data_IF_169829605534
#
_entry.id   IF_169829605534
#
_cell.length_a   1.000
_cell.length_b   1.000
_cell.length_c   1.000
_cell.angle_alpha   90.00
_cell.angle_beta   90.00
_cell.angle_gamma   90.00
#
_symmetry.space_group_name_H-M   'P 1'
#
loop_
_entity.id
_entity.type
_entity.pdbx_description
1 polymer ?
#
# COMPACT_ATOMS: atom_id res chain seq x y z
N UNK A 1 28.73 103.99 2.48
CA UNK A 1 27.55 103.23 3.44
C UNK A 1 26.90 102.18 2.69
N UNK A 2 27.54 101.28 3.41
CA UNK A 2 26.91 100.06 3.63
C UNK A 2 26.97 99.01 2.68
N UNK A 3 27.82 98.24 3.02
CA UNK A 3 27.62 96.92 3.46
C UNK A 3 26.77 95.49 2.75
N UNK A 4 27.17 94.28 2.18
CA UNK A 4 27.05 93.55 1.85
C UNK A 4 28.01 92.57 2.05
N UNK A 5 27.36 91.13 2.82
CA UNK A 5 27.93 90.17 3.55
C UNK A 5 28.26 89.32 2.58
N UNK A 6 29.15 88.30 2.51
CA UNK A 6 29.81 86.76 1.95
C UNK A 6 29.15 85.90 2.61
N UNK A 7 28.47 85.16 2.05
CA UNK A 7 28.32 83.83 2.68
C UNK A 7 28.95 83.14 2.06
N UNK A 8 29.72 82.32 2.81
CA UNK A 8 30.66 81.26 2.30
C UNK A 8 29.89 80.12 2.81
N UNK A 9 29.59 79.46 1.22
CA UNK A 9 28.82 78.14 1.52
C UNK A 9 29.56 76.95 2.13
N UNK A 10 30.24 76.79 3.44
CA UNK A 10 31.10 75.44 3.85
C UNK A 10 30.32 74.19 3.07
N UNK A 11 30.35 73.65 1.83
CA UNK A 11 30.12 72.13 1.82
C UNK A 11 30.71 71.04 2.44
N UNK A 12 29.69 70.65 3.65
CA UNK A 12 30.02 69.62 4.80
C UNK A 12 29.70 67.79 3.49
N UNK A 13 30.94 68.26 2.96
CA UNK A 13 30.89 66.60 2.09
C UNK A 13 31.24 65.54 3.33
N UNK A 14 29.29 64.54 3.39
CA UNK A 14 29.69 63.82 4.35
C UNK A 14 29.83 62.58 3.42
N UNK A 15 30.81 62.29 3.72
CA UNK A 15 31.28 60.88 3.14
C UNK A 15 30.54 59.65 4.08
N UNK A 16 29.50 59.24 3.16
CA UNK A 16 28.85 57.75 3.31
C UNK A 16 29.79 56.72 3.45
N UNK A 17 30.24 56.04 4.33
CA UNK A 17 31.39 55.14 4.70
C UNK A 17 30.03 54.03 4.16
N UNK A 18 29.68 53.41 3.36
CA UNK A 18 28.98 52.32 2.92
C UNK A 18 29.78 51.01 3.66
N UNK A 19 29.98 50.31 5.17
CA UNK A 19 30.31 49.74 5.37
C UNK A 19 29.23 48.89 4.76
N UNK A 20 29.89 48.01 3.52
CA UNK A 20 29.61 46.39 3.39
C UNK A 20 30.21 45.59 4.63
N UNK A 21 28.97 45.33 5.38
CA UNK A 21 29.83 44.31 6.37
C UNK A 21 28.56 43.19 4.90
N UNK A 22 29.66 42.54 4.71
CA UNK A 22 29.59 41.23 4.11
C UNK A 22 29.20 40.02 4.79
N UNK A 23 28.05 40.43 5.49
CA UNK A 23 27.50 39.25 6.87
C UNK A 23 26.56 38.53 5.08
N UNK A 24 27.44 37.50 5.44
CA UNK A 24 26.47 36.24 4.52
C UNK A 24 25.08 36.02 4.93
N UNK A 25 24.27 36.91 4.74
CA UNK A 25 22.94 36.58 5.08
C UNK A 25 22.43 35.14 3.68
N UNK A 26 23.27 34.01 4.41
CA UNK A 26 22.64 32.38 3.77
C UNK A 26 21.13 32.75 4.34
N UNK A 27 20.59 32.61 3.05
CA UNK A 27 18.71 32.91 3.41
C UNK A 27 17.90 31.16 3.45
N UNK A 28 18.62 30.86 5.11
CA UNK A 28 18.04 30.26 5.34
C UNK A 28 16.59 30.47 5.84
N UNK A 29 15.66 30.24 5.53
CA UNK A 29 14.29 30.11 5.39
C UNK A 29 13.95 29.24 6.27
N UNK A 30 13.66 29.36 7.55
CA UNK A 30 13.97 27.72 8.79
C UNK A 30 11.68 28.08 8.40
N UNK A 31 11.44 26.87 7.38
CA UNK A 31 10.34 26.38 7.65
C UNK A 31 9.65 25.63 9.19
N UNK A 32 9.42 26.31 10.03
CA UNK A 32 8.46 25.46 10.92
C UNK A 32 7.88 24.35 10.25
N UNK A 33 7.80 23.22 10.19
CA UNK A 33 6.98 22.26 9.49
C UNK A 33 6.28 22.09 11.15
N UNK A 34 4.84 21.78 10.69
CA UNK A 34 4.17 21.36 12.10
C UNK A 34 4.90 20.22 12.42
N UNK A 35 4.94 20.31 14.12
CA UNK A 35 5.59 18.75 14.86
C UNK A 35 4.78 17.39 14.56
N UNK A 36 4.75 17.08 13.54
CA UNK A 36 4.15 16.03 13.59
C UNK A 36 4.38 14.86 14.16
N UNK A 37 4.16 14.98 15.51
CA UNK A 37 4.41 13.63 16.53
C UNK A 37 5.63 13.82 16.63
N UNK A 38 6.16 14.28 17.71
CA UNK A 38 8.08 13.69 18.49
C UNK A 38 6.89 12.60 19.49
N UNK A 39 6.66 11.67 18.76
CA UNK A 39 5.79 10.66 19.33
C UNK A 39 7.35 9.55 19.92
N UNK A 40 7.50 9.51 21.37
CA UNK A 40 8.59 8.59 21.67
C UNK A 40 8.50 7.77 21.20
N UNK A 41 9.76 7.58 20.55
CA UNK A 41 10.42 6.19 19.62
C UNK A 41 10.62 4.68 20.39
N UNK A 42 9.78 3.73 20.49
CA UNK A 42 9.89 2.54 20.68
C UNK A 42 11.22 1.98 20.16
N UNK A 43 12.01 1.20 20.82
CA UNK A 43 13.10 0.26 20.84
C UNK A 43 12.45 -1.33 20.86
N UNK A 44 12.27 -2.00 19.66
CA UNK A 44 12.74 -3.37 20.16
C UNK A 44 13.74 -4.54 19.59
N UNK A 45 13.59 -5.47 19.50
CA UNK A 45 14.58 -6.23 19.41
C UNK A 45 13.94 -6.74 17.72
N UNK A 46 15.08 -7.29 16.90
CA UNK A 46 14.66 -8.80 15.97
C UNK A 46 13.96 -9.20 16.13
N UNK A 47 13.87 -9.97 17.23
CA UNK A 47 12.80 -11.19 17.87
C UNK A 47 11.72 -10.76 18.54
N UNK A 48 12.15 -9.83 19.05
CA UNK A 48 10.27 -8.95 19.49
C UNK A 48 9.49 -8.93 18.49
N UNK A 49 10.06 -7.98 17.07
CA UNK A 49 9.52 -7.77 15.81
C UNK A 49 9.11 -8.91 15.04
N UNK A 50 9.95 -9.74 15.09
CA UNK A 50 9.45 -11.34 14.23
C UNK A 50 8.62 -11.93 14.88
N UNK A 51 8.42 -12.08 16.37
CA UNK A 51 7.58 -12.82 16.93
C UNK A 51 6.17 -11.86 17.06
N UNK A 52 6.15 -10.69 16.95
CA UNK A 52 4.94 -9.94 16.84
C UNK A 52 4.34 -10.03 15.17
N UNK A 53 5.33 -10.45 14.43
CA UNK A 53 4.60 -9.90 13.09
C UNK A 53 3.91 -11.71 12.40
N UNK A 54 4.56 -12.36 12.84
CA UNK A 54 4.11 -13.81 13.07
C UNK A 54 3.11 -14.45 14.04
N UNK A 55 3.04 -13.86 15.30
CA UNK A 55 1.66 -13.71 15.97
C UNK A 55 0.45 -13.00 15.28
N UNK A 56 0.86 -11.92 14.89
CA UNK A 56 -0.18 -11.15 14.23
C UNK A 56 -0.99 -11.85 12.39
N UNK A 57 0.08 -12.44 11.82
CA UNK A 57 0.05 -13.36 11.32
C UNK A 57 -0.85 -14.69 11.43
N UNK A 58 -0.36 -15.40 12.32
CA UNK A 58 -1.29 -16.21 13.07
C UNK A 58 -2.71 -15.99 13.62
N UNK A 59 -3.29 -14.84 14.26
CA UNK A 59 -4.13 -14.15 14.44
C UNK A 59 -5.11 -13.54 13.85
N UNK A 60 -5.04 -13.65 12.42
CA UNK A 60 -5.62 -13.28 11.30
C UNK A 60 -5.74 -14.19 10.14
N UNK A 61 -7.35 -14.85 10.10
CA UNK A 61 -7.27 -16.10 9.26
C UNK A 61 -8.04 -15.27 8.40
N UNK A 62 -9.11 -15.07 8.34
CA UNK A 62 -9.86 -14.45 7.39
C UNK A 62 -10.44 -12.93 7.96
N UNK A 63 -10.68 -12.19 6.41
CA UNK A 63 -10.64 -10.54 6.66
C UNK A 63 -12.31 -10.63 5.69
N UNK A 64 -13.32 -10.19 6.29
CA UNK A 64 -14.36 -9.49 5.77
C UNK A 64 -14.60 -8.19 5.95
N UNK A 65 -14.79 -7.18 5.15
CA UNK A 65 -14.33 -5.99 5.03
C UNK A 65 -15.35 -5.09 4.01
N UNK A 66 -15.89 -4.02 4.64
CA UNK A 66 -16.27 -2.79 3.09
C UNK A 66 -15.13 -2.08 3.26
N UNK A 67 -15.51 -1.77 1.96
CA UNK A 67 -13.91 -0.80 1.42
C UNK A 67 -14.29 0.11 0.36
N UNK A 68 -13.82 1.49 0.32
CA UNK A 68 -13.84 2.56 -0.42
C UNK A 68 -12.61 2.09 -1.48
N UNK A 69 -12.76 1.76 -2.68
CA UNK A 69 -11.40 1.29 -3.43
C UNK A 69 -11.21 2.34 -4.61
N UNK A 70 -10.32 3.00 -5.00
CA UNK A 70 -9.74 4.10 -5.67
C UNK A 70 -8.64 3.79 -6.89
N UNK A 71 -8.88 3.11 -7.83
CA UNK A 71 -7.85 2.68 -8.70
C UNK A 71 -7.08 3.97 -9.74
N UNK A 72 -5.89 4.34 -9.50
CA UNK A 72 -4.47 4.34 -10.17
C UNK A 72 -3.80 3.69 -11.41
N UNK A 73 -4.19 4.34 -12.92
CA UNK A 73 -3.18 3.59 -13.56
C UNK A 73 -2.05 4.49 -14.47
N UNK A 74 -1.39 3.41 -15.12
CA UNK A 74 0.05 4.44 -15.70
C UNK A 74 0.94 4.74 -14.49
N UNK A 75 1.69 5.51 -15.03
CA UNK A 75 3.31 5.65 -14.79
C UNK A 75 3.99 7.13 -14.87
N UNK A 76 4.23 7.50 -14.47
CA UNK A 76 5.30 8.78 -14.72
C UNK A 76 6.34 8.57 -15.70
N UNK A 77 6.93 7.48 -15.56
CA UNK A 77 7.27 7.45 -16.97
C UNK A 77 6.61 7.38 -18.24
N UNK A 78 5.93 6.66 -18.73
CA UNK A 78 4.52 7.20 -19.43
C UNK A 78 4.12 8.15 -19.52
N UNK A 79 4.23 8.88 -18.80
CA UNK A 79 3.47 10.52 -19.05
C UNK A 79 1.94 10.45 -18.92
N UNK A 80 1.32 9.01 -18.99
CA UNK A 80 -0.18 9.35 -18.50
C UNK A 80 -0.27 8.50 -17.13
N UNK A 81 -1.89 8.80 -16.25
CA UNK A 81 -1.99 8.79 -15.45
C UNK A 81 -3.75 8.75 -15.23
N UNK A 82 -3.66 7.62 -15.69
CA UNK A 82 -5.16 6.88 -15.49
C UNK A 82 -6.11 6.99 -14.05
N UNK A 83 -7.63 7.96 -13.56
CA UNK A 83 -7.58 7.87 -12.31
C UNK A 83 -9.27 7.25 -12.91
N UNK A 84 -9.43 6.44 -11.87
CA UNK A 84 -10.72 5.77 -12.14
C UNK A 84 -11.33 6.31 -10.87
N UNK A 85 -12.77 6.44 -11.22
CA UNK A 85 -14.25 6.54 -10.07
C UNK A 85 -13.83 5.66 -8.83
N UNK A 86 -13.98 6.36 -7.83
CA UNK A 86 -14.17 4.90 -6.64
C UNK A 86 -15.16 4.40 -6.29
N UNK A 87 -15.11 3.30 -6.25
CA UNK A 87 -15.82 1.83 -6.12
C UNK A 87 -16.34 1.24 -4.61
N UNK A 88 -17.63 0.95 -4.24
CA UNK A 88 -17.74 0.93 -3.32
C UNK A 88 -17.59 -1.06 -3.34
N UNK A 89 -16.53 -1.83 -2.52
CA UNK A 89 -16.18 -2.89 -2.57
C UNK A 89 -16.79 -3.86 -1.48
N UNK A 90 -16.96 -4.54 -1.52
CA UNK A 90 -16.89 -6.06 -0.38
C UNK A 90 -16.10 -6.89 -0.22
N UNK A 91 -15.15 -7.11 0.36
CA UNK A 91 -14.05 -7.88 0.61
C UNK A 91 -14.03 -9.18 1.04
N UNK A 92 -13.94 -10.14 1.12
CA UNK A 92 -13.74 -11.98 1.43
C UNK A 92 -12.47 -12.21 1.60
N UNK A 93 -11.55 -12.45 2.47
CA UNK A 93 -10.13 -13.18 2.36
C UNK A 93 -10.35 -14.21 3.16
N UNK A 94 -9.69 -15.46 2.79
CA UNK A 94 -9.52 -16.16 3.76
C UNK A 94 -8.07 -17.27 3.74
N UNK A 95 -7.42 -17.58 4.30
CA UNK A 95 -6.20 -18.46 4.33
C UNK A 95 -6.80 -19.61 3.65
N UNK A 96 -5.57 -20.21 3.10
CA UNK A 96 -4.46 -19.83 2.78
C UNK A 96 -4.60 -19.16 1.35
N UNK A 97 -5.62 -19.22 0.70
CA UNK A 97 -5.20 -17.86 -0.49
C UNK A 97 -6.69 -17.55 -0.95
N UNK A 98 -7.62 -18.37 -0.49
CA UNK A 98 -9.01 -17.77 -1.20
C UNK A 98 -9.21 -16.17 -1.03
N UNK A 99 -9.82 -15.52 -1.83
CA UNK A 99 -10.56 -14.36 -1.55
C UNK A 99 -11.26 -14.03 -3.38
N UNK A 100 -12.50 -13.12 -2.38
CA UNK A 100 -13.52 -12.58 -3.37
C UNK A 100 -13.70 -11.10 -2.84
N UNK A 101 -14.17 -10.30 -4.05
CA UNK A 101 -14.30 -8.92 -3.76
C UNK A 101 -14.82 -8.43 -5.20
N UNK A 102 -16.69 -8.05 -4.35
CA UNK A 102 -17.56 -7.29 -5.39
C UNK A 102 -17.06 -6.10 -4.82
N UNK A 103 -17.40 -5.23 -6.83
CA UNK A 103 -17.20 -3.42 -6.77
C UNK A 103 -18.68 -3.56 -7.02
N UNK A 104 -18.96 -2.31 -6.78
CA UNK A 104 -20.25 -1.60 -6.51
C UNK A 104 -20.11 -0.45 -7.26
N UNK A 105 -20.80 0.12 -7.98
CA UNK A 105 -21.25 1.69 -8.18
C UNK A 105 -21.53 2.36 -6.71
N UNK A 106 -20.90 3.25 -5.95
CA UNK A 106 -21.78 4.15 -5.23
C UNK A 106 -23.29 4.34 -5.18
N UNK A 107 -24.01 4.49 -3.64
CA UNK A 107 -25.35 4.99 -4.33
C UNK A 107 -26.07 3.64 -4.52
N UNK A 108 -26.11 3.59 -5.78
CA UNK A 108 -26.86 2.84 -7.05
C UNK A 108 -26.94 1.23 -6.43
N UNK A 109 -25.91 0.70 -5.59
CA UNK A 109 -25.92 -0.39 -5.15
C UNK A 109 -25.46 -1.85 -6.75
N UNK A 110 -25.06 -0.97 -7.89
CA UNK A 110 -24.74 -1.82 -9.40
C UNK A 110 -23.76 -2.58 -8.94
N UNK A 111 -23.73 -3.83 -9.33
CA UNK A 111 -21.89 -4.48 -9.08
C UNK A 111 -21.38 -4.32 -10.53
N UNK A 112 -20.17 -4.07 -10.72
CA UNK A 112 -19.40 -3.60 -11.70
C UNK A 112 -18.50 -4.49 -12.27
N UNK A 113 -18.28 -5.59 -11.18
CA UNK A 113 -17.13 -6.21 -10.72
C UNK A 113 -17.23 -7.17 -9.96
N UNK A 114 -17.08 -8.53 -10.02
CA UNK A 114 -17.33 -9.45 -9.05
C UNK A 114 -15.89 -10.77 -9.30
N UNK A 115 -15.06 -10.58 -8.38
CA UNK A 115 -13.72 -11.34 -9.05
C UNK A 115 -13.90 -12.36 -7.79
N UNK A 116 -13.39 -13.24 -8.02
CA UNK A 116 -12.67 -14.40 -6.73
C UNK A 116 -11.63 -15.15 -7.21
N UNK A 117 -11.01 -16.17 -6.34
CA UNK A 117 -9.22 -16.48 -6.49
C UNK A 117 -9.68 -17.54 -5.48
N UNK A 118 -8.87 -18.67 -5.81
CA UNK A 118 -8.41 -19.84 -4.86
C UNK A 118 -6.88 -19.45 -4.44
N UNK A 119 -6.06 -18.92 -5.16
CA UNK A 119 -4.79 -18.73 -5.25
C UNK A 119 -4.25 -19.59 -6.37
N UNK A 120 -4.31 -20.61 -7.13
CA UNK A 120 -4.21 -21.34 -8.30
C UNK A 120 -4.64 -20.32 -9.49
N UNK A 121 -6.02 -20.26 -9.64
CA UNK A 121 -6.89 -19.75 -10.83
C UNK A 121 -7.55 -18.43 -9.92
N UNK A 122 -8.18 -17.50 -11.03
CA UNK A 122 -9.58 -16.53 -10.76
C UNK A 122 -10.16 -16.74 -11.55
N UNK A 123 -11.18 -15.94 -11.48
CA UNK A 123 -12.07 -15.37 -12.10
C UNK A 123 -13.14 -14.30 -12.12
N UNK A 124 -13.37 -13.68 -13.26
CA UNK A 124 -13.77 -12.10 -12.96
C UNK A 124 -15.28 -12.33 -13.74
N UNK A 125 -16.14 -11.69 -13.09
CA UNK A 125 -17.20 -11.20 -14.12
C UNK A 125 -17.05 -9.57 -14.24
N UNK A 126 -17.57 -9.60 -15.40
CA UNK A 126 -18.08 -7.70 -15.64
C UNK A 126 -19.07 -7.51 -15.74
N UNK A 127 -20.38 -7.67 -15.44
CA UNK A 127 -22.02 -7.63 -16.33
C UNK A 127 -21.74 -6.60 -17.14
N UNK A 128 -21.37 -4.98 -16.76
CA UNK A 128 -21.76 -4.32 -17.69
C UNK A 128 -21.18 -4.55 -18.83
N UNK A 129 -19.79 -5.84 -19.20
CA UNK A 129 -19.55 -5.54 -20.17
C UNK A 129 -20.22 -6.76 -21.17
N UNK A 130 -20.83 -7.77 -20.41
CA UNK A 130 -21.49 -9.33 -20.64
C UNK A 130 -19.85 -10.26 -20.82
N UNK A 131 -19.07 -9.78 -19.89
CA UNK A 131 -17.75 -11.20 -20.11
C UNK A 131 -17.71 -11.41 -18.77
N UNK A 132 -16.74 -12.85 -18.80
CA UNK A 132 -16.21 -13.58 -17.34
C UNK A 132 -15.33 -14.12 -18.44
N UNK A 133 -14.16 -13.49 -17.03
CA UNK A 133 -13.04 -14.27 -17.29
C UNK A 133 -12.19 -15.10 -16.61
N UNK A 134 -11.64 -16.25 -16.47
CA UNK A 134 -10.94 -17.18 -16.15
C UNK A 134 -8.96 -17.02 -16.66
N UNK A 135 -8.48 -17.61 -15.25
CA UNK A 135 -6.87 -17.51 -15.79
C UNK A 135 -6.47 -18.08 -14.92
N UNK A 136 -4.99 -18.60 -14.84
CA UNK A 136 -4.12 -19.02 -13.59
C UNK A 136 -3.82 -17.72 -12.92
N UNK A 137 -3.45 -17.56 -11.64
CA UNK A 137 -2.85 -16.46 -11.31
C UNK A 137 -1.33 -16.47 -11.25
N UNK A 138 -0.32 -17.25 -11.74
CA UNK A 138 0.88 -17.12 -11.67
C UNK A 138 1.09 -16.42 -13.34
N UNK A 139 0.13 -16.17 -14.41
CA UNK A 139 -0.14 -15.38 -15.52
C UNK A 139 1.01 -13.78 -15.02
N UNK A 140 1.72 -14.08 -15.90
CA UNK A 140 2.20 -12.57 -15.93
C UNK A 140 1.66 -11.85 -16.76
N UNK A 141 1.95 -10.42 -16.70
CA UNK A 141 0.95 -9.62 -17.55
C UNK A 141 0.64 -9.62 -18.63
N UNK A 142 -0.60 -9.67 -18.66
CA UNK A 142 -1.59 -10.23 -20.10
C UNK A 142 -2.25 -9.25 -20.83
N UNK A 143 -2.75 -8.12 -20.24
CA UNK A 143 -2.86 -7.34 -20.66
C UNK A 143 -2.60 -5.69 -21.20
N UNK A 144 -2.99 -5.13 -22.28
CA UNK A 144 -2.30 -3.95 -22.86
C UNK A 144 -2.68 -2.94 -21.89
N UNK A 145 -3.68 -2.44 -21.13
CA UNK A 145 -3.92 -1.57 -20.46
C UNK A 145 -3.49 -2.08 -18.91
N UNK A 146 -2.98 -1.19 -17.89
CA UNK A 146 -2.74 -1.11 -16.56
C UNK A 146 -3.50 -2.49 -15.73
N UNK A 147 -4.68 -2.08 -15.66
CA UNK A 147 -6.48 -2.58 -15.18
C UNK A 147 -6.37 -4.32 -15.84
N UNK A 148 -6.10 -4.00 -16.80
CA UNK A 148 -6.52 -5.22 -16.87
C UNK A 148 -5.28 -6.43 -16.29
N UNK A 149 -3.98 -5.77 -15.98
CA UNK A 149 -3.17 -6.83 -14.63
C UNK A 149 -3.68 -6.92 -13.53
N UNK A 150 -4.71 -6.41 -12.81
CA UNK A 150 -5.39 -6.49 -11.73
C UNK A 150 -5.72 -8.00 -11.50
N UNK A 151 -4.85 -8.48 -10.31
CA UNK A 151 -5.68 -9.62 -10.17
C UNK A 151 -6.28 -9.91 -8.35
N UNK A 152 -7.13 -10.81 -8.14
CA UNK A 152 -7.31 -10.80 -6.54
C UNK A 152 -6.29 -10.90 -5.52
N UNK A 153 -5.65 -12.11 -6.25
CA UNK A 153 -4.29 -12.68 -5.07
C UNK A 153 -3.01 -11.56 -5.03
N UNK A 154 -3.14 -10.06 -5.85
CA UNK A 154 -2.39 -9.09 -4.84
C UNK A 154 -3.33 -8.24 -4.05
N UNK A 155 -4.60 -7.89 -3.90
CA UNK A 155 -5.26 -8.05 -2.61
C UNK A 155 -4.69 -8.51 -1.84
N UNK A 156 -5.12 -9.66 -2.14
CA UNK A 156 -5.24 -11.12 -0.76
C UNK A 156 -3.68 -10.96 -0.24
N UNK A 157 -2.64 -10.63 -0.60
CA UNK A 157 -1.26 -10.65 0.04
C UNK A 157 -0.85 -9.31 0.54
N UNK A 158 -1.43 -8.10 -0.14
CA UNK A 158 -1.47 -7.23 0.99
C UNK A 158 -2.60 -7.27 2.02
N UNK A 159 -3.68 -8.16 2.44
CA UNK A 159 -4.13 -8.30 3.46
C UNK A 159 -4.23 -9.50 4.44
N UNK A 160 -2.99 -10.40 3.60
CA UNK A 160 -3.40 -11.92 4.66
C UNK A 160 -1.66 -11.92 4.68
N UNK A 161 -0.42 -11.19 5.19
CA UNK A 161 0.84 -11.46 5.25
C UNK A 161 1.27 -12.94 5.26
N UNK A 162 2.36 -13.35 4.34
CA UNK A 162 2.87 -14.84 4.77
C UNK A 162 3.69 -14.93 6.08
N UNK A 163 3.82 -16.04 6.77
CA UNK A 163 4.42 -15.86 7.70
C UNK A 163 6.26 -15.97 7.38
N UNK A 164 6.60 -15.45 8.22
CA UNK A 164 8.23 -15.39 8.41
C UNK A 164 8.55 -16.99 8.98
N UNK A 165 9.34 -18.24 7.99
CA UNK A 165 9.60 -18.89 8.36
C UNK A 165 10.89 -19.10 9.00
N UNK A 166 10.89 -20.57 9.75
CA UNK A 166 12.24 -20.79 10.55
C UNK A 166 13.42 -20.45 9.42
N UNK A 167 13.04 -21.61 8.23
CA UNK A 167 14.28 -21.61 7.33
C UNK A 167 14.62 -20.44 6.37
N UNK A 168 13.91 -19.14 6.66
CA UNK A 168 14.24 -18.09 5.84
C UNK A 168 15.09 -17.42 6.92
N UNK A 169 15.92 -16.78 6.08
CA UNK A 169 16.86 -15.81 6.71
C UNK A 169 16.55 -14.64 6.79
N UNK A 170 16.56 -13.57 7.95
CA UNK A 170 16.07 -12.28 8.05
C UNK A 170 17.53 -11.53 8.74
N UNK A 171 17.37 -10.29 7.98
CA UNK A 171 18.10 -8.95 8.55
C UNK A 171 17.39 -8.20 9.16
N UNK A 172 17.98 -7.54 9.95
CA UNK A 172 17.21 -6.56 11.10
C UNK A 172 18.05 -5.02 10.30
N UNK A 173 17.66 -3.95 10.38
CA UNK A 173 17.64 -3.07 9.86
C UNK A 173 17.40 -1.56 10.73
N UNK A 174 17.48 -0.42 11.44
CA UNK A 174 17.28 0.44 11.26
C UNK A 174 16.98 1.47 9.83
N UNK A 175 15.94 2.54 10.29
CA UNK A 175 16.06 2.94 8.70
C UNK A 175 15.01 4.40 9.02
N UNK A 176 15.70 5.49 8.52
CA UNK A 176 14.93 6.90 8.88
C UNK A 176 14.88 7.75 7.64
N UNK A 177 13.30 8.05 7.52
CA UNK A 177 13.28 8.95 5.87
C UNK A 177 13.02 10.06 6.47
N UNK A 178 12.14 10.96 5.85
CA UNK A 178 11.76 12.21 5.46
C UNK A 178 10.18 11.88 6.62
N UNK A 179 9.29 10.81 6.84
CA UNK A 179 7.58 10.62 6.95
C UNK A 179 8.45 10.13 8.58
N UNK A 180 8.98 9.30 8.49
CA UNK A 180 9.39 8.76 10.13
C UNK A 180 10.75 7.93 10.56
N UNK A 181 10.62 7.03 11.57
CA UNK A 181 11.76 6.03 12.20
C UNK A 181 11.61 4.81 11.97
N UNK A 182 12.03 3.59 11.17
CA UNK A 182 11.89 2.40 11.11
C UNK A 182 12.46 1.46 11.33
N UNK A 183 11.45 0.07 12.24
CA UNK A 183 12.97 -1.03 11.63
C UNK A 183 12.23 -2.10 10.71
N UNK A 184 13.16 -2.55 10.01
CA UNK A 184 13.09 -3.22 8.33
C UNK A 184 13.62 -4.77 9.31
N UNK A 185 12.64 -5.55 8.60
CA UNK A 185 12.67 -6.91 8.62
C UNK A 185 12.86 -7.37 7.05
N UNK A 186 14.23 -7.54 6.57
CA UNK A 186 14.50 -8.00 5.35
C UNK A 186 14.50 -9.19 5.34
N UNK A 187 13.41 -10.09 4.67
CA UNK A 187 13.23 -11.71 4.56
C UNK A 187 14.09 -12.28 3.18
N UNK A 188 14.70 -12.90 3.65
CA UNK A 188 15.70 -13.65 2.04
C UNK A 188 15.12 -15.37 2.45
N UNK A 189 15.14 -15.36 0.81
CA UNK A 189 15.15 -17.05 0.81
C UNK A 189 16.84 -17.72 1.05
N UNK A 190 17.15 -18.16 2.02
CA UNK A 190 18.29 -19.14 2.00
C UNK A 190 18.90 -20.19 0.69
N UNK A 191 19.76 -19.92 0.29
CA UNK A 191 20.71 -20.97 -0.47
C UNK A 191 22.50 -20.64 -0.93
N UNK A 192 22.51 -21.34 -2.03
CA UNK A 192 23.57 -20.77 -2.84
C UNK A 192 23.93 -19.27 -3.31
N UNK A 193 22.45 -18.98 -3.83
CA UNK A 193 21.96 -17.60 -4.23
C UNK A 193 21.03 -17.13 -3.14
N UNK A 194 20.87 -16.17 -2.43
CA UNK A 194 20.00 -15.31 -1.43
C UNK A 194 19.16 -15.20 -1.98
N UNK A 195 17.39 -15.02 -2.32
CA UNK A 195 16.81 -13.96 -2.70
C UNK A 195 16.24 -13.37 -1.84
N UNK A 196 15.61 -12.27 -2.48
CA UNK A 196 14.61 -11.49 -1.29
C UNK A 196 13.33 -11.51 -1.49
N UNK A 197 13.22 -11.86 -0.43
CA UNK A 197 11.31 -12.67 -0.71
C UNK A 197 10.25 -11.40 -0.23
N UNK A 198 10.82 -10.43 1.16
CA UNK A 198 10.09 -9.38 1.29
C UNK A 198 10.86 -8.53 2.03
N UNK A 199 10.48 -7.54 2.49
CA UNK A 199 10.92 -6.35 3.83
C UNK A 199 9.56 -6.15 4.65
N UNK A 200 9.68 -5.99 5.71
CA UNK A 200 8.96 -5.54 6.41
C UNK A 200 9.28 -4.38 7.39
N UNK A 201 8.64 -3.27 7.56
CA UNK A 201 8.59 -2.20 7.83
C UNK A 201 7.88 -1.71 9.11
N UNK A 202 8.17 -1.24 10.06
CA UNK A 202 7.72 -1.42 11.29
C UNK A 202 7.70 0.28 11.96
N UNK A 203 7.00 0.95 11.80
CA UNK A 203 6.71 2.29 12.47
C UNK A 203 7.23 2.25 13.78
N UNK A 204 8.56 2.93 14.09
CA UNK A 204 9.17 2.78 16.02
C UNK A 204 8.18 3.62 16.61
N UNK A 205 7.34 4.51 16.24
CA UNK A 205 6.07 5.41 17.14
C UNK A 205 5.73 4.35 17.79
N UNK A 206 4.51 3.00 17.23
CA UNK A 206 3.69 2.15 17.44
C UNK A 206 4.14 0.85 17.62
N UNK A 207 4.86 0.61 16.61
CA UNK A 207 5.58 -0.64 16.07
C UNK A 207 4.52 -1.50 15.57
N UNK A 208 3.42 -0.89 14.73
CA UNK A 208 2.92 -1.42 13.73
C UNK A 208 3.28 -1.42 12.24
N UNK A 209 3.05 -2.56 11.59
CA UNK A 209 3.72 -2.41 10.25
C UNK A 209 2.88 -1.21 9.23
N UNK A 210 4.20 -0.33 8.63
CA UNK A 210 3.76 0.63 8.07
C UNK A 210 4.00 0.58 6.18
N UNK A 211 4.95 -0.84 6.47
CA UNK A 211 5.15 -1.18 4.85
C UNK A 211 5.29 -2.41 4.54
N UNK A 212 5.05 -2.98 3.23
CA UNK A 212 4.97 -4.54 3.49
C UNK A 212 5.82 -4.56 1.50
N UNK A 213 6.72 -4.75 1.42
CA UNK A 213 7.67 -5.09 -0.33
C UNK A 213 7.35 -6.51 -0.28
N UNK A 214 7.09 -6.98 -1.64
CA UNK A 214 7.11 -8.08 -1.99
C UNK A 214 8.35 -7.98 -3.09
N UNK A 215 9.01 -9.08 -3.27
CA UNK A 215 10.08 -9.34 -4.23
C UNK A 215 10.13 -10.62 -5.38
N UNK A 216 10.01 -10.34 -6.56
CA UNK A 216 10.39 -11.60 -7.11
C UNK A 216 11.62 -12.18 -7.64
N UNK A 217 11.60 -12.95 -8.73
CA UNK A 217 13.14 -13.17 -8.64
C UNK A 217 14.03 -12.01 -9.33
N UNK A 218 15.75 -11.84 -8.94
CA UNK A 218 16.33 -11.28 -9.08
C UNK A 218 16.00 -10.19 -8.40
N UNK A 219 15.28 -9.99 -7.19
CA UNK A 219 15.03 -9.04 -6.77
C UNK A 219 14.52 -7.74 -7.09
N UNK A 220 13.04 -7.79 -8.03
CA UNK A 220 12.50 -7.16 -8.54
C UNK A 220 11.40 -6.86 -7.67
N UNK A 221 11.06 -5.51 -7.26
CA UNK A 221 10.21 -5.25 -6.40
C UNK A 221 8.57 -5.55 -7.20
N UNK A 222 7.99 -6.42 -7.01
CA UNK A 222 6.47 -7.15 -7.47
C UNK A 222 5.53 -5.72 -6.74
N UNK A 223 5.22 -5.67 -5.64
CA UNK A 223 4.03 -4.90 -4.68
C UNK A 223 4.73 -3.90 -3.65
N UNK A 224 4.49 -2.63 -3.25
CA UNK A 224 5.09 -1.89 -2.42
C UNK A 224 3.34 -1.45 -1.61
N UNK A 225 3.11 -2.15 -0.50
CA UNK A 225 1.96 -1.52 0.27
C UNK A 225 2.41 -1.02 1.46
N UNK A 226 1.59 0.20 1.81
CA UNK A 226 1.37 1.01 2.95
C UNK A 226 0.02 1.14 3.56
N UNK A 227 0.48 0.72 4.83
CA UNK A 227 -0.31 0.81 5.92
C UNK A 227 -0.38 2.01 6.94
N UNK A 228 -1.81 2.30 7.08
CA UNK A 228 -1.74 3.46 7.97
C UNK A 228 -3.10 3.58 8.73
N UNK A 229 -2.95 4.22 9.98
CA UNK A 229 -4.76 4.30 10.86
C UNK A 229 -5.34 3.03 11.12
N UNK A 230 -4.05 2.54 12.06
CA UNK A 230 -4.45 1.51 13.04
C UNK A 230 -5.49 1.53 13.89
N UNK A 231 -6.37 0.22 14.12
CA UNK A 231 -7.84 0.86 14.81
C UNK A 231 -8.35 -0.89 15.47
N UNK A 232 -8.41 -0.55 16.74
CA UNK A 232 -9.10 -2.18 17.34
C UNK A 232 -10.36 -2.49 16.56
N UNK A 233 -10.31 -3.66 16.18
CA UNK A 233 -11.26 -3.89 15.58
C UNK A 233 -12.10 -5.83 16.51
N UNK A 234 -13.05 -5.61 16.16
CA UNK A 234 -14.03 -6.51 16.75
C UNK A 234 -13.77 -7.97 15.82
N UNK A 235 -13.56 -8.88 16.91
CA UNK A 235 -12.84 -10.49 16.96
C UNK A 235 -14.49 -11.12 16.90
N UNK A 236 -14.70 -12.04 16.16
CA UNK A 236 -15.95 -12.88 16.35
C UNK A 236 -15.48 -13.89 17.85
N UNK A 237 -16.46 -13.83 18.21
CA UNK A 237 -16.34 -13.75 19.97
C UNK A 237 -15.98 -15.27 19.97
N UNK A 238 -15.82 -16.19 19.13
CA UNK A 238 -15.50 -17.69 19.04
C UNK A 238 -13.81 -17.56 19.32
N UNK A 239 -13.19 -16.98 18.40
CA UNK A 239 -11.62 -17.04 17.70
C UNK A 239 -10.83 -15.71 19.23
N UNK A 240 -11.79 -15.31 19.95
CA UNK A 240 -11.22 -14.43 21.79
C UNK A 240 -10.71 -15.38 22.34
N UNK A 241 -10.62 -16.40 22.65
CA UNK A 241 -10.22 -17.32 23.49
C UNK A 241 -8.64 -17.29 23.98
N UNK A 242 -7.87 -16.62 23.10
CA UNK A 242 -6.15 -16.75 23.14
C UNK A 242 -5.71 -15.44 24.04
N UNK A 243 -6.59 -15.27 24.46
CA UNK A 243 -6.10 -14.01 25.98
C UNK A 243 -5.19 -13.03 25.25
N UNK A 244 -5.04 -13.14 24.11
CA UNK A 244 -4.46 -11.67 23.15
C UNK A 244 -4.55 -10.23 22.99
N UNK A 245 -4.84 -9.36 23.22
CA UNK A 245 -5.19 -8.11 23.04
C UNK A 245 -6.34 -7.96 21.47
N UNK A 246 -6.98 -6.69 21.73
CA UNK A 246 -8.01 -6.43 21.03
C UNK A 246 -6.90 -6.43 19.48
N UNK A 247 -7.36 -7.14 18.98
CA UNK A 247 -6.71 -7.22 17.42
C UNK A 247 -6.76 -5.41 16.40
N UNK A 248 -5.87 -5.38 15.59
CA UNK A 248 -5.95 -4.12 15.18
C UNK A 248 -5.89 -4.58 13.94
N UNK A 249 -6.15 -3.30 13.01
CA UNK A 249 -6.62 -3.79 11.61
C UNK A 249 -6.09 -2.18 10.64
N UNK A 250 -4.82 -2.16 9.98
CA UNK A 250 -4.96 -1.07 9.16
C UNK A 250 -6.40 -0.05 8.96
N UNK A 251 -6.60 0.67 8.72
CA UNK A 251 -7.83 1.48 7.60
C UNK A 251 -7.50 1.81 6.77
N UNK A 252 -6.12 2.51 6.25
CA UNK A 252 -6.03 3.36 4.78
C UNK A 252 -4.72 2.02 4.43
N UNK A 253 -5.05 1.16 3.02
CA UNK A 253 -4.09 0.56 2.40
C UNK A 253 -3.91 0.87 1.63
N UNK A 254 -2.77 1.14 0.56
CA UNK A 254 -2.50 1.36 -0.35
C UNK A 254 -1.36 0.48 -1.23
N UNK A 255 -1.78 -0.32 -2.39
CA UNK A 255 -1.05 -1.03 -3.20
C UNK A 255 -0.29 -0.36 -4.49
N UNK A 256 0.68 -0.64 -4.33
CA UNK A 256 1.23 -0.13 -5.85
C UNK A 256 1.83 -1.20 -6.43
N UNK A 257 1.93 -1.49 -7.76
CA UNK A 257 2.49 -2.28 -8.48
C UNK A 257 3.05 -1.98 -9.26
N UNK A 258 4.43 -1.50 -9.34
CA UNK A 258 5.48 -0.75 -10.26
C UNK A 258 5.35 -1.51 -11.65
N UNK A 259 5.19 -2.64 -11.70
CA UNK A 259 5.33 -3.43 -13.39
C UNK A 259 4.41 -3.27 -13.86
N UNK A 260 3.61 -3.77 -12.87
CA UNK A 260 1.64 -3.69 -13.85
C UNK A 260 1.29 -2.36 -13.40
N UNK A 261 2.00 -1.07 -13.60
CA UNK A 261 1.42 0.06 -13.65
C UNK A 261 0.45 0.32 -13.14
N UNK A 262 -0.40 0.12 -12.20
CA UNK A 262 -1.24 0.46 -11.13
C UNK A 262 -1.18 0.98 -9.83
N UNK A 263 -2.04 1.53 -9.26
CA UNK A 263 -2.21 1.79 -7.87
C UNK A 263 -3.69 1.64 -7.35
N UNK A 264 -3.70 0.81 -6.42
CA UNK A 264 -4.90 0.82 -5.58
C UNK A 264 -4.69 1.64 -4.05
N UNK A 265 -6.17 2.73 -4.06
CA UNK A 265 -5.67 3.27 -2.86
C UNK A 265 -6.95 2.43 -2.24
N UNK A 266 -7.14 1.92 -0.62
CA UNK A 266 -8.32 1.34 -0.33
C UNK A 266 -8.31 1.82 1.12
N UNK A 267 -9.81 2.12 1.20
CA UNK A 267 -9.99 2.75 2.88
C UNK A 267 -11.28 2.03 3.65
N UNK A 268 -10.69 1.54 4.57
CA UNK A 268 -11.52 0.26 4.94
C UNK A 268 -12.52 0.71 6.20
N UNK A 269 -13.81 0.72 5.81
CA UNK A 269 -15.11 1.26 6.41
C UNK A 269 -15.54 0.88 7.47
N UNK A 270 -15.99 -0.65 7.24
CA UNK A 270 -15.59 -2.02 8.29
C UNK A 270 -15.28 -3.31 7.57
N UNK A 271 -14.91 -3.99 9.12
CA UNK A 271 -13.38 -5.40 8.83
C UNK A 271 -14.55 -5.95 10.13
N UNK A 272 -14.33 -7.35 10.04
CA UNK A 272 -14.74 -8.00 11.11
C UNK A 272 -13.77 -9.40 10.55
N UNK A 273 -13.12 -9.80 11.51
CA UNK A 273 -11.65 -10.74 11.29
C UNK A 273 -12.08 -12.32 12.21
N UNK A 274 -11.71 -13.10 11.52
CA UNK A 274 -11.91 -14.17 11.68
C UNK A 274 -13.28 -14.79 11.85
N UNK A 275 -13.86 -14.72 10.39
CA UNK A 275 -15.37 -14.67 10.43
C UNK A 275 -15.41 -16.20 9.58
N UNK A 276 -16.59 -16.93 10.18
CA UNK A 276 -16.23 -18.39 10.02
C UNK A 276 -17.12 -17.97 8.28
N UNK A 277 -16.40 -18.30 6.94
CA UNK A 277 -16.71 -18.51 5.66
C UNK A 277 -17.02 -19.89 5.51
N UNK A 278 -18.20 -19.68 4.71
CA UNK A 278 -18.57 -20.95 3.61
C UNK A 278 -17.44 -20.59 2.27
N UNK A 279 -16.77 -22.52 2.43
CA UNK A 279 -15.81 -22.18 0.63
C UNK A 279 -16.70 -21.78 -0.66
N UNK A 280 -18.33 -21.96 -0.50
CA UNK A 280 -18.82 -21.88 -1.57
C UNK A 280 -18.68 -20.13 -2.15
N UNK A 281 -18.43 -19.58 -1.33
CA UNK A 281 -18.33 -17.99 -1.08
C UNK A 281 -17.65 -17.18 -2.14
N UNK A 282 -15.97 -17.79 -2.13
CA UNK A 282 -14.97 -18.05 -3.11
C UNK A 282 -15.30 -18.26 -4.38
N UNK A 283 -16.63 -18.93 -5.06
CA UNK A 283 -16.43 -19.70 -6.07
C UNK A 283 -17.36 -18.44 -6.77
N UNK A 284 -17.08 -17.87 -8.21
CA UNK A 284 -18.01 -18.04 -9.33
C UNK A 284 -18.45 -18.90 -10.33
N UNK A 285 -19.90 -18.47 -11.13
CA UNK A 285 -19.99 -19.21 -11.90
C UNK A 285 -20.31 -18.00 -13.12
N UNK A 286 -19.89 -18.51 -14.77
CA UNK A 286 -20.62 -18.03 -15.68
C UNK A 286 -21.92 -17.84 -15.97
N UNK A 287 -22.39 -16.42 -15.85
CA UNK A 287 -23.70 -16.62 -16.05
C UNK A 287 -23.99 -17.26 -17.33
N UNK A 288 -25.07 -17.48 -17.86
CA UNK A 288 -25.76 -18.00 -18.97
C UNK A 288 -25.62 -17.03 -19.98
N UNK A 289 -25.50 -17.44 -20.90
CA UNK A 289 -25.10 -16.43 -22.17
C UNK A 289 -24.10 -15.23 -22.50
N UNK A 290 -23.11 -15.16 -21.18
CA UNK A 290 -21.58 -14.19 -21.13
C UNK A 290 -21.07 -14.82 -21.86
N UNK A 291 -19.84 -14.03 -22.53
CA UNK A 291 -18.98 -14.48 -22.94
C UNK A 291 -17.91 -14.69 -22.10
N UNK A 292 -17.32 -16.03 -22.14
CA UNK A 292 -16.53 -16.56 -21.67
C UNK A 292 -14.93 -16.56 -22.02
N UNK A 293 -14.02 -15.95 -21.42
CA UNK A 293 -12.90 -15.27 -21.77
C UNK A 293 -11.68 -16.69 -21.11
N UNK A 294 -10.88 -17.38 -21.78
CA UNK A 294 -9.85 -17.97 -20.90
C UNK A 294 -8.48 -17.24 -21.37
N UNK A 295 -7.74 -16.99 -20.48
CA UNK A 295 -6.50 -16.43 -20.32
C UNK A 295 -5.64 -17.35 -20.54
N UNK A 296 -4.98 -17.88 -21.62
CA UNK A 296 -3.38 -18.99 -21.68
C UNK A 296 -2.66 -18.40 -21.19
N UNK A 297 -1.35 -19.52 -21.06
CA UNK A 297 0.09 -18.81 -20.72
C UNK A 297 0.95 -17.89 -21.94
N UNK A 298 0.38 -18.00 -23.18
CA UNK A 298 0.99 -17.09 -23.67
C UNK A 298 0.18 -16.00 -24.16
N UNK A 299 -0.87 -15.40 -23.42
CA UNK A 299 -1.68 -14.36 -23.39
C UNK A 299 -2.22 -13.68 -24.55
N UNK A 300 -2.69 -14.84 -25.13
CA UNK A 300 -3.78 -15.00 -26.40
C UNK A 300 -5.06 -15.27 -25.38
N UNK A 301 -6.30 -14.51 -25.97
CA UNK A 301 -7.45 -15.04 -25.68
C UNK A 301 -7.74 -15.84 -26.64
N UNK A 302 -7.86 -17.56 -26.16
CA UNK A 302 -8.22 -18.57 -26.92
C UNK A 302 -10.01 -18.07 -26.89
N UNK A 303 -10.37 -17.66 -28.10
CA UNK A 303 -11.65 -17.35 -28.37
C UNK A 303 -12.37 -19.50 -28.57
N UNK A 304 -13.41 -19.48 -27.96
CA UNK A 304 -14.21 -20.93 -28.14
C UNK A 304 -14.24 -21.18 -29.42
#
# INVERSE_FOLDING_TARGET
>A
MNSGRNWAFWGVLAAVVCGCAAGGSGVTTTKVVPTARRQAVKDASEEELLARYNEYVHSVKSVDATVELKTTTGSKYNGVIDEYHEVKAFLLAERPADIRVIGQVPVVGKTIFDMASDGETFELSIPPKGKFVEGAVALERTGAKPIENLRPQHLFEALLWPEVRKEEIVLFEEADDQDGRYYVLTVLRGGYKSEILRKVWFDRADLNVSRYESYGPKGTLLSDVHYSDWQSVTVDAIAATSGAGPLQYPRQIRIERPRDEYQLDMKVSKVTLNETVEADRFKLQAPTGVEVVHLGEDGETKKP
#
